data_IF_832208577017
#
_entry.id   IF_832208577017
#
_cell.length_a   1.000
_cell.length_b   1.000
_cell.length_c   1.000
_cell.angle_alpha   90.00
_cell.angle_beta   90.00
_cell.angle_gamma   90.00
#
_symmetry.space_group_name_H-M   'P 1'
#
loop_
_entity.id
_entity.type
_entity.pdbx_description
1 polymer ?
#
# COMPACT_ATOMS: atom_id res chain seq x y z
N UNK A 1 -7.20 -7.78 -7.56
CA UNK A 1 -7.00 -8.48 -6.84
C UNK A 1 -7.24 -8.48 -5.64
N UNK A 2 -8.08 -8.88 -4.18
CA UNK A 2 -8.10 -7.87 -2.90
C UNK A 2 -7.15 -9.31 -1.82
N UNK A 3 -6.37 -9.50 -1.15
CA UNK A 3 -5.87 -10.62 -0.44
C UNK A 3 -6.90 -10.95 0.26
N UNK A 4 -7.59 -10.14 0.58
CA UNK A 4 -8.91 -11.08 2.02
C UNK A 4 -9.64 -12.10 0.90
N UNK A 5 -10.10 -11.26 -0.05
CA UNK A 5 -10.92 -12.01 -1.49
C UNK A 5 -10.55 -13.49 -1.83
N UNK A 6 -9.22 -13.49 -1.82
CA UNK A 6 -8.24 -14.89 -2.29
C UNK A 6 -8.10 -15.47 -1.48
N UNK A 7 -7.29 -14.83 -0.25
CA UNK A 7 -6.49 -16.05 1.04
C UNK A 7 -7.47 -15.23 2.20
N UNK A 8 -8.67 -16.19 2.33
CA UNK A 8 -9.33 -15.70 3.32
C UNK A 8 -8.44 -16.34 4.94
N UNK A 9 -7.77 -17.33 5.02
CA UNK A 9 -6.99 -18.20 5.53
C UNK A 9 -5.86 -17.40 6.19
N UNK A 10 -5.04 -16.24 5.22
CA UNK A 10 -3.78 -15.15 5.83
C UNK A 10 -4.04 -14.56 6.94
N UNK A 11 -3.68 -14.25 7.68
CA UNK A 11 -3.06 -12.93 8.73
C UNK A 11 -2.30 -12.20 7.65
N UNK A 12 -2.99 -10.64 7.96
CA UNK A 12 -2.51 -9.89 7.57
C UNK A 12 -1.80 -8.82 8.94
N UNK A 13 -0.42 -8.37 8.84
CA UNK A 13 0.29 -7.44 9.52
C UNK A 13 0.75 -6.20 8.64
N UNK A 14 0.04 -4.77 9.43
CA UNK A 14 0.44 -3.48 8.49
C UNK A 14 1.05 -2.97 9.75
N UNK A 15 1.66 -1.46 9.70
CA UNK A 15 1.77 -0.83 10.52
C UNK A 15 0.84 0.41 10.61
N UNK A 16 0.49 0.81 9.28
CA UNK A 16 -1.15 1.81 9.17
C UNK A 16 -2.19 1.03 8.09
N UNK A 17 -3.25 1.78 8.36
CA UNK A 17 -4.45 1.30 7.39
C UNK A 17 -4.60 2.80 6.63
N UNK A 18 -4.59 2.91 6.05
CA UNK A 18 -4.92 4.73 4.96
C UNK A 18 -6.09 4.85 4.12
N UNK A 19 -6.54 5.93 4.02
CA UNK A 19 -8.20 5.85 3.54
C UNK A 19 -8.84 5.78 2.26
N UNK A 20 -7.99 5.77 1.31
CA UNK A 20 -8.24 5.52 -0.07
C UNK A 20 -6.88 5.19 -1.24
N UNK A 21 -7.23 5.03 -2.20
CA UNK A 21 -6.23 4.75 -3.27
C UNK A 21 -6.55 6.30 -4.47
N UNK A 22 -5.96 7.28 -4.78
CA UNK A 22 -6.05 8.12 -5.90
C UNK A 22 -6.36 7.22 -7.00
N UNK A 23 -6.71 8.38 -8.38
CA UNK A 23 -6.59 8.15 -9.72
C UNK A 23 -5.14 7.56 -10.19
N UNK A 24 -3.78 7.65 -9.88
CA UNK A 24 -2.59 7.33 -10.03
C UNK A 24 -2.52 5.74 -9.43
N UNK A 25 -3.34 5.28 -8.37
CA UNK A 25 -3.34 3.92 -7.49
C UNK A 25 -2.03 4.13 -6.42
N UNK A 26 -1.79 5.75 -5.70
CA UNK A 26 -1.27 5.52 -4.79
C UNK A 26 -2.01 5.69 -3.29
N UNK A 27 -1.82 5.58 -2.39
CA UNK A 27 -2.29 5.37 -1.37
C UNK A 27 -2.10 6.59 -0.49
N UNK A 28 -3.39 7.14 -0.23
CA UNK A 28 -3.63 8.59 0.58
C UNK A 28 -4.30 8.31 1.83
N UNK A 29 -3.64 9.00 2.98
CA UNK A 29 -2.53 10.12 2.76
C UNK A 29 -0.88 9.71 2.40
N UNK A 30 -0.93 8.33 2.27
CA UNK A 30 0.54 7.28 2.47
C UNK A 30 1.57 7.95 2.88
N UNK A 31 2.98 7.67 1.66
CA UNK A 31 3.85 8.03 1.38
C UNK A 31 4.50 8.23 0.68
N UNK A 32 3.61 8.07 -1.35
CA UNK A 32 3.84 8.05 -2.44
C UNK A 32 4.97 7.11 -2.69
N UNK A 33 6.40 7.27 -3.82
CA UNK A 33 6.60 6.18 -3.90
C UNK A 33 7.82 5.41 -2.93
N UNK A 34 7.80 4.38 -2.49
CA UNK A 34 8.64 3.78 -1.07
C UNK A 34 10.17 3.47 -2.16
N UNK A 35 9.95 3.00 -3.03
CA UNK A 35 11.31 2.99 -3.85
C UNK A 35 12.59 3.83 -3.47
N UNK A 36 11.68 5.07 -4.33
CA UNK A 36 12.79 6.49 -4.63
C UNK A 36 13.04 6.95 -3.02
N UNK A 37 12.22 6.59 -2.37
CA UNK A 37 11.97 7.43 -1.03
C UNK A 37 13.22 6.99 0.03
N UNK A 38 13.28 5.38 -0.37
CA UNK A 38 14.65 4.07 0.21
C UNK A 38 16.01 4.59 -0.16
N UNK A 39 15.85 4.71 -1.99
CA UNK A 39 16.78 4.51 -2.77
C UNK A 39 17.47 5.27 -3.02
N UNK A 40 16.54 6.85 -3.22
CA UNK A 40 17.11 8.31 -3.30
C UNK A 40 17.26 7.98 -4.85
N UNK A 41 16.65 7.84 -5.72
CA UNK A 41 16.05 7.37 -7.22
C UNK A 41 15.27 8.32 -7.80
N UNK A 42 15.09 8.17 -8.99
CA UNK A 42 14.15 8.49 -9.95
C UNK A 42 14.02 8.34 -10.76
#
# INVERSE_FOLDING_TARGET
LRVDDEFPEVDLLTVSIDDYLDDDGYIVPGLGDAGDRAFRTT
#
